data_IF_982511741665
#
_entry.id   IF_982511741665
#
_cell.length_a   1.000
_cell.length_b   1.000
_cell.length_c   1.000
_cell.angle_alpha   90.00
_cell.angle_beta   90.00
_cell.angle_gamma   90.00
#
_symmetry.space_group_name_H-M   'P 1'
#
loop_
_entity.id
_entity.type
_entity.pdbx_description
1 polymer ?
#
# COMPACT_ATOMS: atom_id res chain seq x y z
N UNK A 1 15.31 23.81 21.84
CA UNK A 1 13.94 24.58 21.98
C UNK A 1 13.55 24.64 23.42
N UNK A 2 13.34 25.77 23.45
CA UNK A 2 12.46 26.39 25.24
C UNK A 2 11.08 26.80 25.16
N UNK A 3 10.39 25.86 25.48
CA UNK A 3 9.04 26.46 25.34
C UNK A 3 8.90 26.29 23.92
N UNK A 4 8.08 27.70 23.55
CA UNK A 4 7.33 27.99 22.31
C UNK A 4 8.54 28.64 21.19
N UNK A 5 9.92 29.30 21.98
CA UNK A 5 10.80 29.31 21.45
C UNK A 5 12.18 28.53 20.81
N UNK A 6 12.23 28.82 18.96
CA UNK A 6 13.21 28.12 18.56
C UNK A 6 14.75 29.25 18.47
N UNK A 7 15.43 28.57 19.22
CA UNK A 7 17.00 29.01 19.60
C UNK A 7 18.07 28.20 18.39
N UNK A 8 18.64 28.64 17.53
CA UNK A 8 19.80 27.75 16.77
C UNK A 8 20.22 28.36 17.18
N UNK A 9 21.49 26.30 16.82
CA UNK A 9 22.75 26.33 17.22
C UNK A 9 23.32 25.83 16.59
N UNK A 10 24.96 26.53 16.79
CA UNK A 10 25.43 25.72 15.90
C UNK A 10 26.67 24.48 16.12
N UNK A 11 26.18 24.59 17.60
CA UNK A 11 26.81 23.05 17.78
C UNK A 11 25.87 22.49 18.95
N UNK A 12 26.23 20.93 18.98
CA UNK A 12 25.32 20.28 20.08
C UNK A 12 26.33 19.32 20.20
N UNK A 13 26.33 19.25 21.83
CA UNK A 13 27.48 18.14 22.73
C UNK A 13 26.71 16.89 23.23
N UNK A 14 27.33 15.52 23.44
CA UNK A 14 26.83 14.44 23.64
C UNK A 14 26.04 14.67 25.30
N UNK A 15 24.99 14.13 24.87
CA UNK A 15 24.03 14.20 26.07
C UNK A 15 23.13 15.43 25.43
N UNK A 16 22.90 16.25 24.49
CA UNK A 16 21.83 17.34 24.30
C UNK A 16 20.97 16.84 23.84
N UNK A 17 19.88 17.17 23.24
CA UNK A 17 18.82 17.07 22.51
C UNK A 17 18.66 18.11 22.16
N UNK A 18 18.38 17.94 21.05
CA UNK A 18 18.17 19.33 19.47
C UNK A 18 17.33 18.79 18.43
N UNK A 19 16.24 19.85 17.68
CA UNK A 19 15.90 19.48 16.44
C UNK A 19 16.88 19.42 15.33
N UNK A 20 17.47 18.69 14.25
CA UNK A 20 17.77 18.34 13.12
C UNK A 20 17.14 18.43 12.27
N UNK A 21 17.34 19.49 11.01
CA UNK A 21 16.61 18.96 9.72
C UNK A 21 17.63 18.92 8.45
N UNK A 22 16.95 18.25 7.43
CA UNK A 22 17.68 17.77 6.36
C UNK A 22 17.97 16.88 6.13
N UNK A 23 18.10 15.24 6.90
CA UNK A 23 18.04 14.47 6.81
C UNK A 23 17.28 13.57 6.01
N UNK A 24 18.03 13.38 4.79
CA UNK A 24 16.51 12.57 3.76
C UNK A 24 16.60 11.14 3.97
N UNK A 25 17.58 10.59 4.56
CA UNK A 25 17.68 9.18 4.21
C UNK A 25 17.92 8.63 6.15
N UNK A 26 17.19 9.19 6.83
CA UNK A 26 17.22 8.83 8.33
C UNK A 26 15.72 8.83 9.05
N UNK A 27 15.53 7.85 9.85
CA UNK A 27 14.42 7.38 9.78
C UNK A 27 14.63 7.82 11.79
N UNK A 28 12.98 7.33 12.35
CA UNK A 28 13.23 7.42 13.72
C UNK A 28 13.86 5.70 14.14
N UNK A 29 14.78 6.23 15.41
CA UNK A 29 15.11 4.92 15.74
C UNK A 29 16.82 4.95 15.14
N UNK A 30 17.07 5.26 13.86
CA UNK A 30 18.72 5.37 13.25
C UNK A 30 19.81 5.91 14.06
N UNK A 31 20.87 5.67 14.28
CA UNK A 31 21.73 6.01 15.12
C UNK A 31 22.89 7.12 14.14
N UNK A 32 23.07 8.46 14.29
CA UNK A 32 23.95 9.62 13.69
C UNK A 32 25.13 9.78 14.64
N UNK A 33 26.08 8.69 13.62
CA UNK A 33 27.32 9.03 14.43
C UNK A 33 28.82 9.46 13.81
N UNK A 34 29.86 9.52 14.23
CA UNK A 34 31.14 9.67 13.55
C UNK A 34 31.11 8.87 12.34
N UNK A 35 31.59 9.09 10.97
CA UNK A 35 32.39 8.30 10.17
C UNK A 35 33.96 7.12 10.74
N UNK A 36 34.64 7.84 11.35
CA UNK A 36 35.69 7.32 11.73
C UNK A 36 35.29 6.50 12.66
N UNK A 37 34.63 6.70 13.79
CA UNK A 37 34.41 6.39 15.33
C UNK A 37 32.87 5.71 15.37
N UNK A 38 32.35 4.71 14.22
CA UNK A 38 31.47 4.14 14.38
C UNK A 38 30.83 3.81 15.35
N UNK A 39 29.18 4.08 15.99
CA UNK A 39 28.76 3.06 17.25
C UNK A 39 27.53 3.05 16.53
N UNK A 40 26.67 1.98 17.42
CA UNK A 40 25.41 1.67 16.52
C UNK A 40 24.62 2.05 18.09
N UNK A 41 23.81 2.53 18.31
CA UNK A 41 23.29 2.69 19.73
C UNK A 41 22.10 1.50 20.00
N UNK A 42 21.07 1.20 20.73
CA UNK A 42 20.13 0.18 20.94
C UNK A 42 19.05 0.60 19.99
N UNK A 43 18.94 -0.03 18.97
CA UNK A 43 17.74 -0.36 18.35
C UNK A 43 16.66 -0.20 19.13
N UNK A 44 15.49 0.55 18.56
CA UNK A 44 13.95 0.59 18.87
C UNK A 44 13.29 -0.66 18.39
N UNK A 45 12.83 -1.24 19.48
CA UNK A 45 11.36 -2.37 18.66
C UNK A 45 9.81 -1.79 18.65
N UNK A 46 9.57 -1.70 17.67
CA UNK A 46 8.43 -1.16 17.61
C UNK A 46 6.93 -2.22 16.96
N UNK A 47 5.74 -2.53 18.35
CA UNK A 47 5.25 -3.22 18.08
C UNK A 47 4.68 -2.96 17.06
N UNK A 48 3.69 -4.06 16.42
CA UNK A 48 3.38 -4.17 15.21
C UNK A 48 1.77 -3.68 15.38
N UNK A 49 1.24 -3.21 13.84
CA UNK A 49 -0.52 -2.23 14.35
C UNK A 49 -1.07 -3.47 14.55
N UNK A 50 -2.18 -2.92 14.66
CA UNK A 50 -3.42 -3.70 15.51
C UNK A 50 -4.35 -3.50 15.05
N UNK A 51 -4.88 -2.17 14.09
CA UNK A 51 -5.92 -2.39 13.63
C UNK A 51 -5.66 -2.03 12.05
N UNK A 52 -6.63 -1.92 10.81
CA UNK A 52 -6.28 -1.26 9.49
C UNK A 52 -7.84 -0.75 8.91
N UNK A 53 -7.64 0.19 8.51
CA UNK A 53 -8.74 0.69 7.75
C UNK A 53 -8.22 0.70 6.12
N UNK A 54 -9.36 0.89 5.08
CA UNK A 54 -8.71 1.43 3.60
C UNK A 54 -9.23 2.81 3.90
N UNK A 55 -7.88 3.84 3.52
CA UNK A 55 -8.09 5.22 2.98
C UNK A 55 -8.62 5.70 0.95
N UNK A 56 -9.05 6.44 0.81
CA UNK A 56 -9.68 6.67 -0.48
C UNK A 56 -9.59 8.11 -0.34
N UNK A 57 -8.50 8.66 -1.81
CA UNK A 57 -9.10 10.14 -1.52
C UNK A 57 -10.22 10.73 -2.54
N UNK A 58 -11.07 12.13 -1.58
CA UNK A 58 -11.71 12.31 -2.81
C UNK A 58 -11.93 12.07 -4.00
N UNK A 59 -10.88 13.53 -4.19
CA UNK A 59 -10.60 13.45 -5.52
C UNK A 59 -9.35 13.05 -6.15
N UNK A 60 -9.70 12.59 -7.82
CA UNK A 60 -8.75 11.85 -8.67
C UNK A 60 -7.09 12.36 -8.50
N UNK A 61 -7.43 13.51 -8.60
CA UNK A 61 -6.26 14.81 -8.31
C UNK A 61 -5.56 14.86 -7.10
N UNK A 62 -6.50 14.34 -5.87
CA UNK A 62 -5.15 14.09 -4.90
C UNK A 62 -4.62 12.69 -4.69
N UNK A 63 -5.01 11.83 -5.31
CA UNK A 63 -4.38 10.30 -5.12
C UNK A 63 -2.51 10.41 -5.10
N UNK A 64 -2.10 11.02 -6.00
CA UNK A 64 -0.36 11.20 -6.04
C UNK A 64 -0.10 12.31 -4.86
N UNK A 65 -1.15 12.90 -4.07
CA UNK A 65 -0.48 14.02 -2.83
C UNK A 65 -0.78 12.97 -1.56
N UNK A 66 -1.61 12.10 -1.61
CA UNK A 66 -1.96 11.34 -0.54
C UNK A 66 -0.90 10.01 -0.42
N UNK A 67 -0.38 9.55 -1.44
CA UNK A 67 0.46 8.94 -1.19
C UNK A 67 1.95 9.41 -0.90
N UNK A 68 2.44 10.27 -1.46
CA UNK A 68 3.48 11.42 -0.73
C UNK A 68 3.15 11.77 0.61
N UNK A 69 1.77 12.24 1.11
CA UNK A 69 1.69 12.37 2.64
C UNK A 69 1.97 11.31 3.45
N UNK A 70 1.32 9.89 2.70
CA UNK A 70 1.30 8.51 3.60
C UNK A 70 2.68 8.59 3.66
N UNK A 71 3.58 8.25 3.00
CA UNK A 71 4.74 7.96 3.11
C UNK A 71 5.89 8.81 3.88
N UNK A 72 5.42 10.31 4.06
CA UNK A 72 6.30 11.00 5.07
C UNK A 72 5.93 10.58 6.50
N UNK A 73 4.54 10.46 6.59
CA UNK A 73 3.93 10.27 7.73
C UNK A 73 4.22 8.64 8.35
N UNK A 74 4.45 8.01 7.60
CA UNK A 74 4.92 6.52 8.20
C UNK A 74 7.02 6.79 8.14
N UNK A 75 7.12 7.90 7.03
CA UNK A 75 8.58 7.93 8.40
C UNK A 75 8.77 8.19 9.25
N UNK A 76 8.10 9.61 10.28
CA UNK A 76 7.62 9.87 11.09
C UNK A 76 7.73 8.81 12.11
N UNK A 77 6.39 8.06 11.82
CA UNK A 77 6.07 7.20 12.69
C UNK A 77 6.11 5.19 12.30
N UNK A 78 7.07 4.63 12.94
CA UNK A 78 7.24 3.25 13.11
C UNK A 78 6.14 2.38 12.86
N UNK A 79 5.48 2.60 13.58
CA UNK A 79 3.83 2.14 14.15
C UNK A 79 3.22 2.19 12.93
N UNK A 80 3.10 3.20 12.55
CA UNK A 80 2.45 3.40 11.09
C UNK A 80 2.38 2.62 9.72
N UNK A 81 1.70 2.35 9.44
CA UNK A 81 1.91 1.45 7.94
C UNK A 81 1.30 1.57 7.31
N UNK A 82 1.36 1.65 5.45
CA UNK A 82 0.69 1.70 4.78
C UNK A 82 0.85 0.85 3.65
N UNK A 83 -0.12 0.32 3.12
CA UNK A 83 0.06 -0.91 1.62
C UNK A 83 -0.81 -0.40 0.90
N UNK A 84 -0.47 -0.88 -0.40
CA UNK A 84 -1.94 -1.10 -1.34
C UNK A 84 -2.23 -2.58 -1.51
N UNK A 85 -3.34 -3.10 -1.30
CA UNK A 85 -3.71 -4.31 -1.94
C UNK A 85 -4.16 -4.20 -3.35
N UNK A 86 -3.48 -5.59 -4.14
CA UNK A 86 -3.04 -5.54 -5.11
C UNK A 86 -4.75 -6.43 -5.49
N UNK A 87 -5.58 -6.65 -4.93
CA UNK A 87 -5.92 -7.57 -5.66
C UNK A 87 -7.68 -6.02 -5.53
N UNK A 88 -7.44 -5.83 -4.55
CA UNK A 88 -8.81 -4.32 -4.41
C UNK A 88 -8.43 -3.13 -5.13
N UNK A 89 -7.12 -3.03 -5.26
CA UNK A 89 -6.52 -2.05 -5.45
C UNK A 89 -6.57 -0.64 -4.34
N UNK A 90 -7.25 -1.42 -2.90
CA UNK A 90 -7.35 0.11 -2.19
C UNK A 90 -6.14 0.15 -1.17
N UNK A 91 -5.77 0.90 -0.92
CA UNK A 91 -4.83 1.76 0.02
C UNK A 91 -5.06 1.75 1.25
N UNK A 92 -4.34 0.43 2.24
CA UNK A 92 -4.55 0.21 3.45
C UNK A 92 -3.99 0.78 4.51
N UNK A 93 -4.26 1.52 5.16
CA UNK A 93 -3.46 2.45 6.36
C UNK A 93 -3.38 1.58 7.85
N UNK A 94 -2.48 0.97 8.37
CA UNK A 94 -2.42 0.55 9.64
C UNK A 94 -1.74 1.35 11.04
N UNK A 95 -2.27 0.96 11.88
CA UNK A 95 -1.67 1.53 13.85
C UNK A 95 -2.05 0.77 14.96
N UNK A 96 -1.85 1.66 15.49
CA UNK A 96 -2.08 0.96 17.23
C UNK A 96 -3.76 1.53 17.63
N UNK A 97 -4.43 1.99 16.86
CA UNK A 97 -5.80 2.00 17.41
C UNK A 97 -6.56 2.92 16.50
N UNK A 98 -8.05 3.45 16.82
CA UNK A 98 -8.96 3.93 16.31
C UNK A 98 -8.42 5.47 16.39
N UNK A 99 -7.86 5.66 17.61
CA UNK A 99 -7.62 7.11 17.57
C UNK A 99 -6.11 7.33 16.93
N UNK A 100 -5.50 6.37 16.83
CA UNK A 100 -4.46 6.44 16.56
C UNK A 100 -4.65 7.32 14.71
N UNK A 101 -4.92 6.34 14.16
CA UNK A 101 -5.42 6.27 12.56
C UNK A 101 -6.37 7.64 12.40
N UNK A 102 -7.10 8.19 13.41
CA UNK A 102 -8.19 9.20 13.22
C UNK A 102 -6.63 10.39 13.27
N UNK A 103 -6.28 10.58 14.17
CA UNK A 103 -5.14 11.57 13.92
C UNK A 103 -4.30 11.53 12.43
N UNK A 104 -4.08 10.71 12.50
CA UNK A 104 -3.43 10.26 10.80
C UNK A 104 -4.10 11.09 9.78
N UNK A 105 -5.46 10.63 9.83
CA UNK A 105 -6.04 10.81 8.80
C UNK A 105 -6.34 12.68 8.65
N UNK A 106 -6.64 12.83 10.52
CA UNK A 106 -6.64 14.51 10.42
C UNK A 106 -5.27 15.36 10.18
N UNK A 107 -4.36 14.80 9.93
CA UNK A 107 -3.25 15.25 9.89
C UNK A 107 -2.86 15.23 8.32
N UNK A 108 -3.54 14.22 7.62
CA UNK A 108 -3.59 14.41 6.11
C UNK A 108 -4.45 15.64 5.40
N UNK A 109 -5.47 16.00 6.36
CA UNK A 109 -6.12 17.12 5.86
C UNK A 109 -5.40 18.35 6.68
N UNK A 110 -4.67 18.58 7.59
CA UNK A 110 -4.27 19.83 7.85
C UNK A 110 -3.24 20.34 7.65
N UNK A 111 -1.80 19.21 7.46
CA UNK A 111 -0.90 19.66 6.73
C UNK A 111 -0.42 19.19 5.58
N UNK A 112 -1.55 18.28 4.85
CA UNK A 112 -1.43 18.00 3.37
C UNK A 112 -2.49 18.50 2.51
N UNK A 113 -3.09 19.21 2.74
CA UNK A 113 -4.34 19.33 2.04
C UNK A 113 -5.23 18.67 1.76
N UNK A 114 -5.29 16.99 2.05
CA UNK A 114 -5.45 16.25 1.02
C UNK A 114 -6.90 15.38 1.91
N UNK A 115 -7.86 15.28 1.31
CA UNK A 115 -9.10 15.15 1.81
C UNK A 115 -9.88 13.77 1.48
N UNK A 116 -10.16 12.36 2.36
CA UNK A 116 -9.43 11.16 2.25
C UNK A 116 -10.93 10.58 3.17
N UNK A 117 -12.05 9.83 2.39
CA UNK A 117 -12.60 8.70 2.67
C UNK A 117 -11.96 7.30 4.08
N UNK A 118 -12.60 7.43 4.70
CA UNK A 118 -11.97 6.14 5.28
C UNK A 118 -13.10 5.19 5.86
N UNK A 119 -12.89 3.77 5.28
CA UNK A 119 -13.42 2.69 5.78
C UNK A 119 -13.35 1.39 5.94
N UNK A 120 -13.75 0.19 6.11
CA UNK A 120 -13.56 -0.72 5.74
C UNK A 120 -12.61 -1.40 4.74
N UNK A 121 -11.44 -1.78 5.28
CA UNK A 121 -10.86 -2.86 4.08
C UNK A 121 -12.36 -3.59 3.11
N UNK A 122 -11.93 -3.94 1.69
CA UNK A 122 -12.75 -4.93 0.94
C UNK A 122 -12.28 -5.97 1.09
N UNK A 123 -13.19 -7.11 1.21
CA UNK A 123 -12.93 -8.33 1.61
C UNK A 123 -12.34 -9.02 -0.01
N UNK A 124 -11.04 -9.28 -0.27
CA UNK A 124 -10.59 -10.18 -1.71
C UNK A 124 -11.09 -11.28 -1.96
N UNK A 125 -12.66 -11.04 -2.62
CA UNK A 125 -12.98 -12.77 -2.66
C UNK A 125 -12.24 -13.36 -3.48
N UNK A 126 -11.94 -14.54 -3.93
CA UNK A 126 -11.42 -15.53 -4.64
C UNK A 126 -12.62 -16.55 -5.07
N UNK A 127 -12.64 -16.56 -6.31
CA UNK A 127 -13.85 -17.45 -6.65
C UNK A 127 -13.29 -19.24 -7.35
N UNK A 128 -13.87 -20.10 -7.59
CA UNK A 128 -13.26 -21.45 -8.05
C UNK A 128 -14.58 -21.98 -8.12
N UNK A 129 -14.27 -22.81 -9.42
CA UNK A 129 -15.63 -24.25 -10.07
C UNK A 129 -15.15 -25.26 -9.91
N UNK A 130 -16.43 -25.86 -8.99
CA UNK A 130 -16.09 -27.41 -8.26
C UNK A 130 -16.31 -28.49 -9.51
N UNK A 131 -16.39 -28.26 -10.41
CA UNK A 131 -17.45 -29.09 -12.11
C UNK A 131 -16.21 -29.09 -13.14
N UNK A 132 -16.09 -29.81 -13.91
CA UNK A 132 -15.68 -29.33 -15.17
C UNK A 132 -17.02 -28.92 -16.33
N UNK A 133 -16.86 -27.86 -16.78
CA UNK A 133 -17.67 -27.57 -18.23
C UNK A 133 -17.15 -26.98 -18.99
N UNK A 134 -17.98 -27.28 -20.28
CA UNK A 134 -17.14 -27.09 -21.74
C UNK A 134 -18.24 -25.90 -22.15
N UNK A 135 -17.45 -24.71 -22.60
CA UNK A 135 -18.14 -23.73 -23.20
C UNK A 135 -17.79 -23.10 -24.43
N UNK A 136 -18.69 -22.92 -25.28
CA UNK A 136 -18.80 -22.72 -26.87
C UNK A 136 -19.32 -21.24 -26.66
N UNK A 137 -17.91 -20.28 -27.04
CA UNK A 137 -18.40 -19.40 -27.11
C UNK A 137 -18.08 -18.53 -28.26
N UNK A 138 -19.53 -17.64 -28.93
CA UNK A 138 -19.20 -17.36 -30.27
C UNK A 138 -19.49 -16.11 -30.37
N UNK A 139 -18.43 -15.44 -30.91
CA UNK A 139 -18.73 -13.63 -31.07
C UNK A 139 -19.23 -13.31 -32.58
N UNK A 140 -20.16 -12.80 -33.02
CA UNK A 140 -20.54 -12.32 -34.28
C UNK A 140 -21.23 -10.65 -34.08
N UNK A 141 -20.50 -9.84 -34.36
CA UNK A 141 -21.28 -8.79 -34.70
C UNK A 141 -20.63 -7.89 -35.79
N UNK A 142 -21.86 -7.16 -36.62
CA UNK A 142 -21.61 -6.25 -37.31
C UNK A 142 -22.52 -5.19 -37.53
N UNK A 143 -22.05 -3.99 -37.39
CA UNK A 143 -22.21 -2.90 -37.56
C UNK A 143 -21.87 -1.96 -38.54
N UNK A 144 -22.16 -2.34 -39.45
CA UNK A 144 -20.79 -1.82 -40.59
C UNK A 144 -20.04 -1.89 -40.92
N UNK A 145 -19.19 -1.86 -42.00
CA UNK A 145 -18.04 -2.23 -42.56
C UNK A 145 -17.72 -3.80 -42.50
N UNK A 146 -16.61 -4.07 -42.09
CA UNK A 146 -15.65 -5.39 -41.53
C UNK A 146 -16.87 -5.74 -40.82
N UNK A 147 -16.91 -7.11 -40.24
CA UNK A 147 -17.98 -7.40 -39.28
C UNK A 147 -16.57 -8.22 -37.93
N UNK A 148 -16.97 -8.24 -37.04
CA UNK A 148 -16.43 -8.77 -35.91
C UNK A 148 -17.02 -10.22 -35.78
N UNK A 149 -15.97 -11.28 -35.54
CA UNK A 149 -15.95 -12.92 -35.45
C UNK A 149 -15.08 -13.18 -35.07
N UNK A 150 -15.63 -13.97 -33.83
CA UNK A 150 -14.31 -15.04 -32.90
C UNK A 150 -14.90 -15.73 -32.15
N UNK A 151 -15.04 -17.52 -32.18
CA UNK A 151 -15.60 -18.57 -31.77
C UNK A 151 -14.12 -19.20 -31.22
N UNK A 152 -14.70 -19.77 -29.66
CA UNK A 152 -13.47 -20.67 -29.55
C UNK A 152 -14.66 -21.37 -28.39
N UNK A 153 -13.74 -23.06 -27.85
CA UNK A 153 -14.45 -23.53 -27.22
C UNK A 153 -13.40 -24.02 -26.25
N UNK A 154 -13.37 -23.62 -25.15
CA UNK A 154 -13.14 -23.90 -23.75
C UNK A 154 -13.58 -24.72 -22.37
N UNK A 155 -12.63 -26.46 -22.46
CA UNK A 155 -13.07 -26.43 -21.54
C UNK A 155 -12.32 -26.26 -20.09
N UNK A 156 -12.96 -26.33 -19.05
CA UNK A 156 -12.62 -25.37 -17.89
C UNK A 156 -13.08 -26.69 -17.07
N UNK A 157 -11.46 -27.31 -15.68
CA UNK A 157 -11.59 -27.99 -15.18
C UNK A 157 -11.17 -27.78 -13.86
N UNK A 158 -11.41 -28.54 -12.75
CA UNK A 158 -10.91 -27.96 -11.55
C UNK A 158 -10.33 -28.60 -11.10
N UNK A 159 -8.61 -27.65 -10.55
CA UNK A 159 -8.01 -28.04 -10.07
C UNK A 159 -7.70 -29.13 -8.91
N UNK A 160 -6.54 -29.60 -8.40
CA UNK A 160 -6.14 -30.14 -7.31
C UNK A 160 -6.06 -29.17 -6.39
N UNK A 161 -6.79 -28.60 -5.21
CA UNK A 161 -6.90 -27.17 -4.60
C UNK A 161 -5.28 -27.81 -3.41
N UNK A 162 -4.89 -28.79 -3.78
CA UNK A 162 -3.73 -29.10 -2.45
C UNK A 162 -2.35 -29.16 -3.72
N UNK A 163 -2.98 -28.85 -4.65
CA UNK A 163 -1.67 -28.99 -5.91
C UNK A 163 -0.93 -27.69 -5.97
N UNK A 164 0.16 -27.72 -5.83
CA UNK A 164 1.52 -26.72 -6.33
C UNK A 164 1.11 -25.59 -7.35
N UNK A 165 -0.01 -26.33 -8.26
CA UNK A 165 -0.13 -24.98 -9.70
C UNK A 165 -1.39 -24.78 -9.09
N UNK A 166 -1.67 -23.50 -9.36
CA UNK A 166 -3.00 -22.77 -8.82
C UNK A 166 -3.49 -22.08 -10.61
N UNK A 167 -3.31 -22.83 -11.77
CA UNK A 167 -3.26 -22.32 -13.05
C UNK A 167 -2.44 -23.02 -14.19
N UNK A 168 -3.18 -23.74 -15.08
CA UNK A 168 -3.05 -24.66 -16.55
C UNK A 168 -3.60 -24.18 -17.24
N UNK A 169 -2.97 -24.13 -18.57
CA UNK A 169 -3.34 -23.84 -19.89
C UNK A 169 -2.74 -24.83 -21.03
N UNK A 170 -3.54 -25.71 -21.40
CA UNK A 170 -3.09 -26.42 -22.90
C UNK A 170 -3.45 -26.28 -23.99
N UNK A 171 -3.33 -25.86 -25.32
CA UNK A 171 -4.03 -25.85 -25.80
C UNK A 171 -4.27 -27.24 -27.25
N UNK A 172 -5.56 -27.38 -27.31
CA UNK A 172 -5.88 -28.73 -28.52
C UNK A 172 -6.37 -28.30 -30.21
N UNK A 173 -6.12 -27.03 -30.28
CA UNK A 173 -6.42 -26.61 -31.03
C UNK A 173 -5.21 -27.23 -31.99
N UNK A 174 -5.70 -27.75 -33.49
CA UNK A 174 -4.76 -28.78 -34.47
C UNK A 174 -5.13 -28.20 -36.21
N UNK A 175 -4.00 -27.66 -36.39
CA UNK A 175 -4.55 -26.74 -37.72
C UNK A 175 -4.73 -25.15 -37.63
N UNK A 176 -3.64 -24.34 -38.09
CA UNK A 176 -3.81 -23.00 -38.40
C UNK A 176 -3.22 -22.84 -39.64
#
# INVERSE_FOLDING_TARGET
MHANKRNELDEVFSGDIAAAVGFKLTSTGDTICDEQHPIILESMEFPEPVISVAIEPKTKASQGKMGEALAKLAEEDPTFRVRTNEETGQTIISGMGELHLEIIVDRLLREFNVEANVGAPQVAYKETFTKAVDVDSKYARQSGGRGQYGHCKVKFEPMDPNGEETFKFESTVVGG
#
